data_IF_608923194407
#
_entry.id   IF_608923194407
#
_cell.length_a   1.000
_cell.length_b   1.000
_cell.length_c   1.000
_cell.angle_alpha   90.00
_cell.angle_beta   90.00
_cell.angle_gamma   90.00
#
_symmetry.space_group_name_H-M   'P 1'
#
loop_
_entity.id
_entity.type
_entity.pdbx_description
1 polymer ?
#
# COMPACT_ATOMS: atom_id res chain seq x y z
N UNK A 1 -5.08 -2.94 -15.39
CA UNK A 1 -3.72 -3.01 -15.29
C UNK A 1 -3.24 -3.80 -14.36
N UNK A 2 -2.38 -4.48 -14.29
CA UNK A 2 -2.12 -5.99 -13.47
C UNK A 2 -1.65 -5.84 -11.76
N UNK A 3 -1.35 -4.04 -11.80
CA UNK A 3 -0.35 -3.71 -10.66
C UNK A 3 -1.93 -2.94 -9.60
N UNK A 4 -2.92 -2.72 -10.34
CA UNK A 4 -4.25 -1.84 -9.47
C UNK A 4 -4.71 -3.31 -8.78
N UNK A 5 -4.84 -3.02 -7.20
CA UNK A 5 -5.67 -3.70 -5.65
C UNK A 5 -6.37 -3.21 -5.33
N UNK A 6 -7.18 -3.78 -4.68
CA UNK A 6 -8.71 -3.51 -3.88
C UNK A 6 -8.23 -3.13 -2.78
N UNK A 7 -9.03 -1.92 -1.87
CA UNK A 7 -8.56 -2.00 -0.67
C UNK A 7 -10.11 -1.66 -0.13
N UNK A 8 -10.33 -2.22 1.27
CA UNK A 8 -11.24 -1.94 1.87
C UNK A 8 -11.39 -0.61 2.31
N UNK A 9 -12.03 -0.27 3.04
CA UNK A 9 -12.34 1.28 3.44
C UNK A 9 -12.36 0.66 5.34
N UNK A 10 -11.40 1.72 5.98
CA UNK A 10 -11.06 0.91 7.10
C UNK A 10 -10.93 2.43 7.69
N UNK A 11 -11.10 2.76 9.36
CA UNK A 11 -11.97 3.71 9.25
C UNK A 11 -10.10 4.54 10.39
N UNK A 12 -9.28 3.25 10.66
CA UNK A 12 -7.62 3.47 11.17
C UNK A 12 -6.82 4.27 10.29
N UNK A 13 -7.69 3.92 9.05
CA UNK A 13 -6.38 4.32 7.49
C UNK A 13 -7.11 5.93 7.43
N UNK A 14 -8.43 6.46 7.68
CA UNK A 14 -8.58 7.40 7.82
C UNK A 14 -8.42 7.91 9.00
N UNK A 15 -8.32 7.99 10.15
CA UNK A 15 -8.05 8.57 11.16
C UNK A 15 -6.25 8.94 11.77
N UNK A 16 -5.70 6.78 11.23
CA UNK A 16 -4.20 7.80 11.19
C UNK A 16 -3.68 8.94 10.35
N UNK A 17 -3.93 8.96 9.05
CA UNK A 17 -3.66 9.56 7.61
C UNK A 17 -3.92 11.12 8.49
N UNK A 18 -5.08 11.56 8.89
CA UNK A 18 -5.70 12.56 9.32
C UNK A 18 -4.77 13.30 10.44
N UNK A 19 -4.43 12.28 11.26
CA UNK A 19 -3.29 12.76 12.16
C UNK A 19 -2.39 13.26 11.72
N UNK A 20 -1.86 12.84 10.60
CA UNK A 20 -0.81 12.87 9.73
C UNK A 20 0.68 11.61 10.21
N UNK A 21 -0.39 10.53 10.53
CA UNK A 21 0.76 9.11 10.72
C UNK A 21 0.24 8.11 10.06
N UNK A 22 0.54 8.11 8.77
CA UNK A 22 -0.18 7.09 7.91
C UNK A 22 -0.44 5.52 8.67
N UNK A 23 -1.37 4.75 8.28
CA UNK A 23 -1.39 3.41 8.47
C UNK A 23 -0.39 2.53 8.50
N UNK A 24 0.66 3.10 7.60
CA UNK A 24 2.14 2.14 7.48
C UNK A 24 3.12 2.35 7.89
N UNK A 25 3.03 3.60 8.56
CA UNK A 25 3.90 4.04 9.79
C UNK A 25 3.33 3.88 11.22
N UNK A 26 2.25 3.90 11.47
CA UNK A 26 1.42 3.74 12.64
C UNK A 26 1.10 2.76 13.14
N UNK A 27 0.80 1.82 12.11
CA UNK A 27 0.55 0.32 12.60
C UNK A 27 1.45 -0.86 11.28
N UNK A 28 2.12 -0.90 11.61
CA UNK A 28 3.07 -1.08 10.39
C UNK A 28 2.78 -2.87 10.09
N UNK A 29 2.08 -3.74 11.20
CA UNK A 29 1.74 -4.93 11.20
C UNK A 29 0.77 -5.05 11.37
N UNK A 30 -0.30 -4.43 10.69
CA UNK A 30 -1.70 -4.31 11.14
C UNK A 30 -2.19 -5.19 9.21
N UNK A 31 -2.91 -5.77 8.87
CA UNK A 31 -3.30 -6.07 7.35
C UNK A 31 -3.41 -5.08 6.55
N UNK A 32 -3.91 -3.85 7.55
CA UNK A 32 -4.33 -3.11 5.97
C UNK A 32 -2.63 -2.29 5.75
N UNK A 33 -1.95 -2.02 6.32
CA UNK A 33 -0.35 -1.88 6.33
C UNK A 33 0.62 -3.12 5.06
N UNK A 34 -0.32 -4.20 5.63
CA UNK A 34 0.69 -5.19 4.15
C UNK A 34 0.14 -5.16 2.82
N UNK A 35 -0.95 -4.39 2.85
CA UNK A 35 -1.63 -4.62 1.28
C UNK A 35 -1.19 -3.49 0.53
N UNK A 36 -0.91 -1.97 1.27
CA UNK A 36 -0.10 -1.12 0.83
C UNK A 36 1.01 -1.48 0.50
N UNK A 37 1.83 -2.38 1.22
CA UNK A 37 3.37 -2.78 0.97
C UNK A 37 3.42 -3.92 -0.22
N UNK A 38 2.42 -4.40 -0.38
CA UNK A 38 2.27 -5.44 -1.60
C UNK A 38 1.61 -4.89 -2.86
N UNK A 39 0.81 -3.60 -2.79
CA UNK A 39 0.78 -2.95 -4.01
C UNK A 39 2.19 -2.41 -4.38
N UNK A 40 2.86 -2.04 -3.53
CA UNK A 40 4.38 -1.24 -3.57
C UNK A 40 5.17 -1.87 -4.19
N UNK A 41 4.95 -3.43 -3.85
CA UNK A 41 5.97 -4.62 -4.49
C UNK A 41 5.84 -4.47 -5.47
N UNK A 42 4.37 -4.85 -5.82
CA UNK A 42 3.50 -5.17 -7.20
C UNK A 42 4.44 -3.98 -8.53
N UNK A 43 4.08 -2.74 -7.85
CA UNK A 43 4.83 -1.76 -8.76
C UNK A 43 5.97 -1.85 -9.13
N UNK A 44 6.77 -2.13 -8.25
CA UNK A 44 8.21 -2.07 -8.39
C UNK A 44 8.69 -3.14 -9.29
N UNK A 45 8.02 -4.54 -9.26
CA UNK A 45 8.18 -5.89 -9.79
C UNK A 45 8.06 -5.24 -11.59
N UNK A 46 6.88 -4.62 -11.68
CA UNK A 46 6.07 -3.96 -12.51
C UNK A 46 7.19 -2.93 -13.45
N UNK A 47 7.38 -2.35 -12.78
CA UNK A 47 8.77 -0.72 -13.41
C UNK A 47 9.69 -1.75 -13.88
N UNK A 48 10.42 -2.47 -12.94
CA UNK A 48 11.24 -3.30 -13.41
C UNK A 48 11.43 -4.32 -14.94
N UNK A 49 10.68 -4.92 -14.67
CA UNK A 49 10.08 -5.32 -15.94
C UNK A 49 9.92 -5.00 -17.20
N UNK A 50 9.85 -3.51 -17.38
CA UNK A 50 9.42 -2.55 -17.93
C UNK A 50 10.54 -1.82 -18.48
N UNK A 51 11.45 -1.31 -17.51
CA UNK A 51 12.39 -0.99 -17.98
C UNK A 51 13.77 -1.75 -18.34
N UNK A 52 13.54 -3.20 -18.73
CA UNK A 52 14.44 -4.32 -18.72
C UNK A 52 13.98 -4.84 -20.14
N UNK A 53 12.97 -4.06 -20.61
CA UNK A 53 12.50 -4.52 -22.07
C UNK A 53 13.11 -3.33 -22.95
#
# INVERSE_FOLDING_TARGET
IEILQKFPLDEETRESSDSGKPIVVSSQNSPQSKLYMDLANRVHNFLQKVVKQ
#
